data_IF_430123660644
#
_entry.id   IF_430123660644
#
_cell.length_a   1.000
_cell.length_b   1.000
_cell.length_c   1.000
_cell.angle_alpha   90.00
_cell.angle_beta   90.00
_cell.angle_gamma   90.00
#
_symmetry.space_group_name_H-M   'P 1'
#
loop_
_entity.id
_entity.type
_entity.pdbx_description
1 polymer ?
#
# COMPACT_ATOMS: atom_id res chain seq x y z
N UNK A 1 14.27 8.43 10.55
CA UNK A 1 13.06 8.78 10.22
C UNK A 1 11.95 7.68 9.23
N UNK A 2 12.34 7.33 8.00
CA UNK A 2 11.43 6.04 7.62
C UNK A 2 11.31 5.33 8.50
N UNK A 3 12.70 4.31 8.68
CA UNK A 3 12.30 3.36 9.76
C UNK A 3 11.16 3.29 10.93
N UNK A 4 11.43 4.34 11.77
CA UNK A 4 11.01 4.83 13.03
C UNK A 4 9.28 4.97 12.25
N UNK A 5 9.10 5.48 11.22
CA UNK A 5 7.99 6.07 10.65
C UNK A 5 7.38 4.34 10.10
N UNK A 6 7.56 3.76 9.27
CA UNK A 6 7.33 2.16 9.03
C UNK A 6 6.86 1.35 10.45
N UNK A 7 8.00 1.48 11.36
CA UNK A 7 7.29 0.84 12.59
C UNK A 7 5.97 1.06 13.16
N UNK A 8 5.66 2.50 13.22
CA UNK A 8 4.83 2.90 13.48
C UNK A 8 3.47 2.89 12.58
N UNK A 9 3.54 3.40 11.40
CA UNK A 9 2.78 2.60 10.76
C UNK A 9 2.46 1.66 10.46
N UNK A 10 3.11 0.40 10.03
CA UNK A 10 2.53 -1.18 9.61
C UNK A 10 2.02 -1.38 11.26
N UNK A 11 2.52 -1.23 12.05
CA UNK A 11 1.93 -1.39 13.99
C UNK A 11 0.25 -1.55 13.81
N UNK A 12 0.20 -0.04 13.16
CA UNK A 12 -1.10 0.35 13.66
C UNK A 12 -2.05 -0.08 12.64
N UNK A 13 -1.62 -0.85 11.04
CA UNK A 13 -2.16 -1.39 10.27
C UNK A 13 -2.53 -2.54 10.76
N UNK A 14 -1.36 -3.60 11.35
CA UNK A 14 -1.19 -4.68 11.75
C UNK A 14 -2.51 -4.85 13.53
N UNK A 15 -2.45 -3.82 13.68
CA UNK A 15 -3.23 -3.64 15.66
C UNK A 15 -4.02 -4.93 15.53
N UNK A 16 -4.91 -5.25 14.60
CA UNK A 16 -6.09 -6.05 14.93
C UNK A 16 -5.84 -7.37 14.41
N UNK A 17 -4.23 -7.65 13.95
CA UNK A 17 -4.35 -8.75 13.04
C UNK A 17 -3.51 -9.78 14.13
N UNK A 18 -3.06 -11.03 13.83
CA UNK A 18 -2.20 -12.04 14.07
C UNK A 18 -0.46 -11.38 13.94
N UNK A 19 -0.85 -10.19 12.72
CA UNK A 19 0.99 -9.89 13.00
C UNK A 19 1.01 -8.70 14.19
N UNK A 20 0.42 -8.39 15.07
CA UNK A 20 0.30 -6.97 15.67
C UNK A 20 1.50 -7.53 16.77
N UNK A 21 1.62 -8.98 17.55
CA UNK A 21 2.54 -9.28 18.41
C UNK A 21 4.19 -10.05 17.61
N UNK A 22 4.19 -10.03 16.47
CA UNK A 22 5.20 -10.66 15.92
C UNK A 22 6.10 -9.51 16.10
N UNK A 23 7.38 -10.37 16.71
CA UNK A 23 8.71 -9.03 16.27
C UNK A 23 9.06 -8.91 15.31
N UNK A 24 9.72 -7.23 15.34
CA UNK A 24 10.50 -6.98 13.91
C UNK A 24 11.74 -7.46 14.23
N UNK A 25 11.84 -8.18 12.83
CA UNK A 25 13.55 -8.55 12.48
C UNK A 25 14.00 -7.65 11.52
N UNK A 26 14.48 -8.42 9.91
CA UNK A 26 14.75 -7.73 8.91
C UNK A 26 14.14 -7.27 8.00
N UNK A 27 12.67 -7.01 8.46
CA UNK A 27 11.66 -6.57 7.49
C UNK A 27 12.25 -5.16 6.63
N UNK A 28 12.43 -4.22 8.20
CA UNK A 28 12.59 -2.57 7.16
C UNK A 28 13.61 -2.86 6.41
N UNK A 29 14.99 -3.71 6.15
CA UNK A 29 16.18 -3.70 5.43
C UNK A 29 15.65 -4.09 4.12
N UNK A 30 14.92 -5.48 4.22
CA UNK A 30 14.29 -6.87 3.45
C UNK A 30 13.41 -5.36 2.82
N UNK A 31 12.28 -4.74 3.15
CA UNK A 31 11.24 -3.56 2.60
C UNK A 31 11.83 -2.89 1.46
N UNK A 32 13.33 -2.23 2.53
CA UNK A 32 14.08 -0.96 1.55
C UNK A 32 14.58 -1.61 0.33
N UNK A 33 15.46 -2.62 0.55
CA UNK A 33 16.27 -3.56 -0.53
C UNK A 33 15.12 -3.24 -1.69
N UNK A 34 14.58 -4.09 -1.43
CA UNK A 34 12.97 -4.55 -2.28
C UNK A 34 12.33 -3.17 -3.17
N UNK A 35 12.14 -2.05 -2.58
CA UNK A 35 11.76 -1.10 -2.52
C UNK A 35 12.35 -0.38 -4.19
N UNK A 36 13.78 -0.59 -3.62
CA UNK A 36 14.67 0.34 -4.61
C UNK A 36 15.21 -0.72 -5.70
N UNK A 37 15.33 -2.43 -5.65
CA UNK A 37 14.76 -3.02 -6.35
C UNK A 37 13.72 -2.85 -7.59
N UNK A 38 12.26 -3.01 -7.03
CA UNK A 38 11.18 -2.32 -7.67
C UNK A 38 11.62 -1.13 -8.47
N UNK A 39 11.52 -0.35 -7.55
CA UNK A 39 11.55 0.93 -8.15
C UNK A 39 12.84 1.35 -9.61
N UNK A 40 13.88 0.67 -9.51
CA UNK A 40 14.90 0.85 -10.55
C UNK A 40 14.11 0.06 -11.49
N UNK A 41 13.52 -1.41 -11.39
CA UNK A 41 13.08 -2.19 -12.76
C UNK A 41 11.78 -1.49 -13.07
N UNK A 42 10.92 -0.70 -12.79
CA UNK A 42 9.83 -0.19 -13.09
C UNK A 42 10.33 1.08 -13.63
N UNK A 43 10.78 2.01 -12.78
CA UNK A 43 11.11 3.47 -12.99
C UNK A 43 12.42 3.92 -13.50
N UNK A 44 13.09 3.13 -13.54
CA UNK A 44 14.56 3.41 -13.93
C UNK A 44 14.99 4.29 -12.86
N UNK A 45 15.01 4.79 -11.71
CA UNK A 45 15.50 5.51 -10.82
C UNK A 45 15.75 4.85 -9.17
N UNK A 46 16.27 5.25 -8.71
CA UNK A 46 16.88 4.62 -7.43
C UNK A 46 16.74 5.48 -6.25
N UNK A 47 16.29 6.67 -6.54
CA UNK A 47 15.43 7.42 -5.35
C UNK A 47 13.83 6.82 -5.26
N UNK A 48 13.44 6.05 -3.87
CA UNK A 48 12.12 5.28 -3.86
C UNK A 48 11.11 6.64 -2.71
N UNK A 49 10.10 7.05 -2.88
CA UNK A 49 9.17 7.56 -2.26
C UNK A 49 8.68 6.66 -0.97
N UNK A 50 8.17 7.44 -0.15
CA UNK A 50 7.85 6.90 1.49
C UNK A 50 6.65 5.92 1.01
N UNK A 51 5.88 5.92 -0.04
CA UNK A 51 4.69 4.48 -0.24
C UNK A 51 5.65 3.37 -0.47
N UNK A 52 6.03 3.59 -1.40
CA UNK A 52 7.12 2.58 -2.06
C UNK A 52 7.91 1.70 -0.73
N UNK A 53 8.33 2.25 0.17
CA UNK A 53 9.00 1.87 1.21
C UNK A 53 8.46 1.39 2.44
N UNK A 54 6.68 1.82 2.52
CA UNK A 54 5.82 1.43 3.36
C UNK A 54 5.38 -0.12 3.03
N UNK A 55 5.05 -0.11 1.52
CA UNK A 55 4.33 -0.97 1.07
C UNK A 55 5.23 -2.28 1.48
N UNK A 56 6.36 -2.09 1.15
CA UNK A 56 7.19 -3.56 0.88
C UNK A 56 8.03 -3.81 2.33
N UNK A 57 7.86 -2.63 3.31
CA UNK A 57 8.03 -3.35 4.46
C UNK A 57 7.07 -4.23 5.20
N UNK A 58 5.73 -3.79 4.57
CA UNK A 58 4.49 -4.02 5.10
C UNK A 58 4.42 -5.94 4.23
N UNK A 59 4.35 -5.25 2.91
CA UNK A 59 4.85 -6.56 2.44
C UNK A 59 5.76 -7.90 3.48
N UNK A 60 6.54 -7.28 3.51
CA UNK A 60 8.16 -8.23 4.00
C UNK A 60 7.68 -8.49 5.77
N UNK A 61 6.92 -8.15 5.94
CA UNK A 61 6.04 -8.51 7.75
C UNK A 61 5.23 -9.84 7.30
N UNK A 62 4.86 -10.35 6.40
CA UNK A 62 3.96 -10.98 5.77
C UNK A 62 4.68 -12.14 5.49
N UNK A 63 5.77 -11.87 4.74
CA UNK A 63 6.89 -12.85 4.69
C UNK A 63 7.68 -12.54 3.22
N UNK A 64 8.70 -12.02 2.95
CA UNK A 64 9.73 -11.74 2.19
C UNK A 64 11.04 -12.49 1.80
N UNK A 65 11.42 -13.18 1.09
CA UNK A 65 12.38 -13.82 0.69
C UNK A 65 13.19 -13.24 -0.56
N UNK A 66 14.09 -13.12 -0.18
CA UNK A 66 15.16 -12.26 -1.32
C UNK A 66 14.87 -12.16 -2.71
N UNK A 67 13.79 -10.66 -2.70
CA UNK A 67 13.17 -10.20 -3.37
C UNK A 67 12.00 -10.69 -4.35
N UNK A 68 11.22 -11.42 -3.36
CA UNK A 68 10.25 -11.87 -3.87
C UNK A 68 8.95 -10.87 -3.03
N UNK A 69 7.79 -11.32 -3.75
CA UNK A 69 6.34 -10.58 -3.59
C UNK A 69 5.62 -11.54 -3.62
N UNK A 70 4.90 -12.20 -2.81
CA UNK A 70 3.67 -13.00 -2.29
C UNK A 70 4.16 -14.33 -3.33
N UNK A 71 5.53 -15.08 -2.80
CA UNK A 71 6.29 -15.96 -3.07
C UNK A 71 6.78 -16.08 -4.18
N UNK A 72 6.36 -15.49 -5.31
CA UNK A 72 6.98 -14.46 -6.79
C UNK A 72 8.19 -13.67 -6.62
N UNK A 73 9.48 -13.61 -7.59
CA UNK A 73 10.41 -12.70 -7.52
C UNK A 73 10.01 -11.57 -8.41
N UNK A 74 10.33 -10.44 -6.99
CA UNK A 74 9.47 -8.93 -7.85
C UNK A 74 9.42 -8.18 -9.45
N UNK A 75 10.28 -8.64 -10.09
CA UNK A 75 10.28 -8.91 -11.79
C UNK A 75 9.16 -9.16 -12.21
N UNK A 76 8.84 -10.33 -11.66
CA UNK A 76 7.78 -11.17 -12.74
C UNK A 76 6.12 -10.28 -11.89
N UNK A 77 6.41 -10.22 -10.74
CA UNK A 77 5.09 -9.37 -10.27
C UNK A 77 4.57 -8.12 -10.84
N UNK A 78 6.06 -6.91 -11.08
CA UNK A 78 6.24 -5.84 -11.97
C UNK A 78 6.02 -5.83 -13.39
N UNK A 79 6.37 -7.14 -14.29
CA UNK A 79 5.59 -7.27 -15.29
C UNK A 79 4.05 -7.32 -15.40
N UNK A 80 3.59 -7.89 -14.14
CA UNK A 80 1.80 -8.14 -14.22
C UNK A 80 1.26 -6.55 -13.98
N UNK A 81 2.47 -6.17 -13.55
CA UNK A 81 1.80 -5.48 -12.83
C UNK A 81 1.43 -3.88 -14.11
N UNK A 82 2.66 -4.29 -14.80
CA UNK A 82 2.80 -3.32 -16.08
C UNK A 82 1.86 -3.56 -17.45
N UNK A 83 1.32 -4.86 -17.04
CA UNK A 83 0.19 -5.52 -18.35
C UNK A 83 -0.45 -4.79 -17.61
N UNK A 84 -1.13 -5.04 -16.06
CA UNK A 84 -2.77 -4.49 -15.56
C UNK A 84 -2.41 -2.99 -15.98
N UNK A 85 -1.48 -2.11 -15.91
CA UNK A 85 -1.83 -1.02 -16.19
C UNK A 85 -2.24 -0.49 -17.66
N UNK A 86 -1.29 -1.16 -18.53
CA UNK A 86 -1.48 -1.02 -20.15
C UNK A 86 -3.15 -1.03 -20.39
N UNK A 87 -3.39 -2.74 -19.86
CA UNK A 87 -4.98 -2.87 -19.90
C UNK A 87 -6.10 -2.16 -19.73
N UNK A 88 -5.56 -1.14 -18.35
CA UNK A 88 -6.35 -0.19 -17.68
C UNK A 88 -6.39 1.38 -18.01
N UNK A 89 -5.52 1.74 -19.35
CA UNK A 89 -5.46 3.20 -19.70
C UNK A 89 -4.77 3.72 -18.83
N UNK A 90 -3.57 3.30 -18.52
CA UNK A 90 -2.51 3.82 -17.88
C UNK A 90 -2.40 4.11 -16.61
N UNK A 91 -1.76 4.62 -16.04
CA UNK A 91 -1.23 5.01 -14.52
C UNK A 91 -2.79 5.34 -13.64
N UNK A 92 -3.63 6.44 -14.32
CA UNK A 92 -4.93 7.37 -13.98
C UNK A 92 -5.80 6.29 -13.88
N UNK A 93 -5.89 5.00 -15.62
CA UNK A 93 -6.78 4.35 -15.01
C UNK A 93 -6.82 3.39 -14.22
N UNK A 94 -5.63 2.86 -13.57
CA UNK A 94 -5.34 2.21 -12.67
C UNK A 94 -6.12 2.25 -11.42
N UNK A 95 -6.07 3.43 -10.75
CA UNK A 95 -6.27 3.92 -9.45
C UNK A 95 -7.71 4.23 -9.88
N UNK A 96 -8.32 4.95 -10.90
CA UNK A 96 -9.71 5.04 -11.20
C UNK A 96 -10.57 3.42 -10.87
N UNK A 97 -10.22 2.37 -11.79
CA UNK A 97 -10.85 1.23 -11.98
C UNK A 97 -10.56 0.56 -10.78
N UNK A 98 -9.17 0.59 -9.86
CA UNK A 98 -9.03 -0.32 -8.94
C UNK A 98 -10.48 0.47 -7.82
N UNK A 99 -10.65 1.84 -7.55
CA UNK A 99 -11.47 2.28 -6.64
C UNK A 99 -12.81 2.02 -6.90
N UNK A 100 -13.41 1.79 -8.32
CA UNK A 100 -14.53 1.20 -8.64
C UNK A 100 -14.87 0.03 -8.44
N UNK A 101 -13.63 -1.06 -8.44
CA UNK A 101 -13.87 -1.94 -7.81
C UNK A 101 -13.81 -2.51 -6.28
N UNK A 102 -13.03 -1.78 -6.10
CA UNK A 102 -13.13 -1.64 -4.09
C UNK A 102 -14.54 -0.99 -3.76
N UNK A 103 -14.99 -0.17 -4.14
CA UNK A 103 -16.64 0.03 -4.15
C UNK A 103 -17.65 -0.85 -4.45
N UNK A 104 -17.61 -1.75 -5.31
CA UNK A 104 -18.35 -2.87 -5.86
C UNK A 104 -18.14 -4.07 -5.23
N UNK A 105 -17.16 -4.44 -4.02
CA UNK A 105 -16.77 -5.24 -3.28
C UNK A 105 -17.92 -5.58 -1.91
N UNK A 106 -18.70 -6.82 -1.82
CA UNK A 106 -19.30 -6.49 -0.55
C UNK A 106 -18.68 -6.75 0.86
N UNK A 107 -17.80 -5.57 1.07
CA UNK A 107 -17.62 -5.80 2.40
C UNK A 107 -18.19 -5.19 3.45
N UNK A 108 -18.44 -6.37 4.47
CA UNK A 108 -19.58 -6.01 5.68
C UNK A 108 -19.21 -4.40 6.84
N UNK A 109 -17.81 -3.88 6.54
CA UNK A 109 -17.22 -3.25 7.44
C UNK A 109 -17.80 -1.97 6.45
N UNK A 110 -17.76 -1.76 5.10
CA UNK A 110 -18.13 -0.16 4.45
C UNK A 110 -16.92 0.25 4.37
N UNK A 111 -16.15 0.04 4.78
CA UNK A 111 -14.50 0.30 4.00
C UNK A 111 -14.05 0.53 3.20
N UNK A 112 -14.55 -0.36 2.32
CA UNK A 112 -14.22 -0.29 0.82
C UNK A 112 -14.91 0.62 0.41
N UNK A 113 -16.14 0.87 0.46
CA UNK A 113 -16.81 1.98 -0.23
C UNK A 113 -16.51 3.56 -0.17
N UNK A 114 -16.28 3.53 1.53
CA UNK A 114 -16.14 4.62 2.32
C UNK A 114 -14.58 5.25 1.99
N UNK A 115 -13.88 4.31 1.59
CA UNK A 115 -12.56 4.81 0.83
C UNK A 115 -12.73 5.10 -0.51
N UNK A 116 -12.93 4.45 -1.35
CA UNK A 116 -13.20 4.64 -2.85
C UNK A 116 -13.87 5.58 -3.07
N UNK A 117 -14.99 6.08 -2.39
CA UNK A 117 -15.51 7.55 -2.31
C UNK A 117 -14.75 8.81 -1.72
N UNK A 118 -13.40 8.94 -0.40
CA UNK A 118 -12.63 9.35 0.03
C UNK A 118 -11.26 9.39 -0.95
N UNK A 119 -11.42 8.58 -1.62
CA UNK A 119 -10.39 9.04 -2.80
C UNK A 119 -10.64 8.99 -3.93
N UNK A 120 -12.05 9.17 -4.63
CA UNK A 120 -12.22 9.63 -5.90
C UNK A 120 -11.64 11.05 -6.11
N UNK A 121 -12.00 11.68 -5.05
CA UNK A 121 -11.43 13.18 -5.09
C UNK A 121 -10.03 13.56 -5.38
N UNK A 122 -9.07 12.18 -5.56
CA UNK A 122 -7.98 12.28 -5.35
C UNK A 122 -7.29 12.34 -6.77
N UNK A 123 -7.61 12.47 -8.28
CA UNK A 123 -6.94 11.91 -9.34
C UNK A 123 -5.97 13.36 -9.06
N UNK A 124 -5.92 13.74 -8.70
CA UNK A 124 -5.07 15.59 -8.62
C UNK A 124 -3.54 14.99 -8.31
N UNK A 125 -2.77 14.73 -9.09
CA UNK A 125 -1.60 15.17 -8.99
C UNK A 125 -0.62 14.03 -8.17
N UNK A 126 -0.82 13.75 -7.28
CA UNK A 126 -0.64 12.46 -6.12
C UNK A 126 -0.39 10.94 -6.00
N UNK A 127 -1.52 10.60 -6.50
CA UNK A 127 -2.05 9.29 -6.96
C UNK A 127 -1.39 8.69 -8.35
N UNK A 128 -1.16 9.86 -9.38
CA UNK A 128 -1.30 9.51 -10.75
C UNK A 128 0.59 9.57 -11.36
N UNK A 129 1.66 10.21 -10.15
CA UNK A 129 3.06 9.74 -10.53
C UNK A 129 3.06 7.79 -11.13
N UNK A 130 3.76 7.74 -12.32
CA UNK A 130 3.55 6.59 -12.03
C UNK A 130 4.47 5.32 -11.51
N UNK A 131 4.92 5.56 -10.41
CA UNK A 131 5.59 5.23 -8.90
C UNK A 131 3.96 4.72 -8.46
N UNK A 132 2.90 5.79 -8.31
CA UNK A 132 2.21 5.31 -7.77
C UNK A 132 1.29 4.40 -8.27
N UNK A 133 0.72 4.65 -9.35
CA UNK A 133 0.23 4.02 -10.59
C UNK A 133 0.45 2.76 -10.59
N UNK A 134 2.13 2.54 -10.43
CA UNK A 134 2.88 1.07 -9.83
C UNK A 134 2.16 0.62 -8.48
N UNK A 135 2.56 1.02 -7.60
CA UNK A 135 1.45 0.70 -6.13
C UNK A 135 -0.42 -0.11 -6.21
N UNK A 136 -0.95 1.06 -7.04
CA UNK A 136 -2.00 0.31 -6.91
C UNK A 136 -2.28 -0.29 -7.81
N UNK A 137 -1.89 -0.68 -8.88
CA UNK A 137 -1.35 -2.06 -10.01
C UNK A 137 -1.03 -3.00 -8.56
N UNK A 138 -0.12 -2.97 -7.89
CA UNK A 138 0.53 -4.04 -7.16
C UNK A 138 -0.63 -4.41 -6.06
N UNK A 139 -1.47 -3.34 -5.40
CA UNK A 139 -2.27 -3.25 -4.37
C UNK A 139 -3.43 -4.62 -4.66
N UNK A 140 -3.91 -3.87 -6.15
CA UNK A 140 -4.98 -4.62 -6.90
C UNK A 140 -4.89 -6.49 -7.14
N UNK A 141 -3.54 -6.58 -7.68
CA UNK A 141 -3.74 -7.79 -8.02
C UNK A 141 -3.48 -8.44 -6.90
N UNK A 142 -2.92 -8.18 -5.29
CA UNK A 142 -2.20 -9.21 -4.39
C UNK A 142 -4.18 -8.90 -3.54
N UNK A 143 -4.87 -8.01 -3.72
CA UNK A 143 -6.37 -7.73 -3.09
C UNK A 143 -7.44 -8.81 -3.87
N UNK A 144 -7.09 -9.26 -5.33
CA UNK A 144 -7.56 -10.21 -5.82
C UNK A 144 -6.85 -11.61 -5.83
N UNK A 145 -6.11 -11.79 -4.94
CA UNK A 145 -5.72 -13.01 -4.38
C UNK A 145 -5.90 -13.80 -3.32
N UNK A 146 -7.00 -12.64 -2.40
CA UNK A 146 -7.43 -13.23 -1.24
C UNK A 146 -9.15 -13.74 -1.49
N UNK A 147 -8.66 -14.85 -0.65
CA UNK A 147 -10.47 -15.72 -1.19
C UNK A 147 -10.93 -15.05 -0.89
N UNK A 148 -11.49 -14.12 0.37
CA UNK A 148 -13.10 -13.56 0.64
C UNK A 148 -13.32 -12.16 -0.02
N UNK A 149 -14.23 -11.71 -0.22
CA UNK A 149 -14.51 -9.88 -0.75
C UNK A 149 -13.63 -8.95 0.52
N UNK A 150 -14.54 -9.40 1.25
CA UNK A 150 -13.65 -8.74 2.88
C UNK A 150 -12.54 -8.77 3.23
N UNK A 151 -11.49 -9.44 2.84
CA UNK A 151 -10.15 -10.11 2.93
C UNK A 151 -9.60 -8.98 1.58
N UNK A 152 -10.09 -9.19 0.18
CA UNK A 152 -9.86 -8.67 -0.72
C UNK A 152 -9.74 -7.01 -0.27
N UNK A 153 -10.83 -6.20 0.03
CA UNK A 153 -11.46 -4.82 0.56
C UNK A 153 -10.66 -4.52 1.90
N UNK A 154 -10.08 -5.37 2.80
CA UNK A 154 -9.39 -4.98 3.75
C UNK A 154 -7.66 -4.78 3.36
N UNK A 155 -7.20 -6.23 2.35
CA UNK A 155 -5.70 -5.58 2.02
C UNK A 155 -5.85 -4.67 1.04
N UNK A 156 -6.15 -4.47 0.59
CA UNK A 156 -6.52 -3.22 -1.18
C UNK A 156 -6.40 -1.96 0.16
N UNK A 157 -7.41 -1.70 1.02
CA UNK A 157 -7.82 -0.44 1.99
C UNK A 157 -6.25 -0.14 2.62
N UNK A 158 -5.31 -1.41 3.48
CA UNK A 158 -5.20 -1.02 4.14
C UNK A 158 -3.14 -0.49 3.13
N UNK A 159 -3.38 -1.31 2.08
CA UNK A 159 -1.84 -0.94 1.35
C UNK A 159 -2.37 0.06 0.35
N UNK A 160 -3.48 0.95 0.14
CA UNK A 160 -4.08 1.63 -0.89
C UNK A 160 -3.77 3.33 0.60
N UNK A 161 -4.22 3.22 1.40
CA UNK A 161 -3.46 3.99 2.73
C UNK A 161 -2.30 4.62 2.74
N UNK A 162 -1.10 3.70 2.53
CA UNK A 162 0.20 3.62 2.36
C UNK A 162 0.38 5.20 1.05
N UNK A 163 -0.80 5.40 0.32
CA UNK A 163 -0.49 6.39 -0.40
C UNK A 163 -1.27 7.43 -1.05
N UNK A 164 -2.14 7.08 -0.06
CA UNK A 164 -3.48 8.30 0.27
C UNK A 164 -3.01 8.55 1.29
N UNK A 165 -2.38 8.33 2.54
CA UNK A 165 -2.10 8.95 3.37
C UNK A 165 -3.28 9.24 4.66
N UNK A 166 -4.62 9.01 4.06
CA UNK A 166 -5.55 8.87 4.58
C UNK A 166 -6.54 7.89 4.18
N UNK A 167 -7.65 7.43 5.48
CA UNK A 167 -8.03 6.04 4.70
C UNK A 167 -9.08 5.58 5.84
N UNK A 168 -10.04 4.61 5.86
CA UNK A 168 -10.49 3.73 6.85
C UNK A 168 -10.36 2.43 6.26
N UNK A 169 -10.31 1.70 7.38
CA UNK A 169 -9.81 0.52 8.18
C UNK A 169 -10.86 -0.59 8.73
N UNK A 170 -11.25 -0.94 8.40
CA UNK A 170 -12.60 -1.40 9.67
C UNK A 170 -13.13 -0.63 9.45
N UNK A 171 -13.84 0.07 11.00
CA UNK A 171 -14.86 0.96 11.57
C UNK A 171 -13.65 2.55 11.78
N UNK A 172 -12.01 2.23 11.53
CA UNK A 172 -11.52 3.13 12.26
C UNK A 172 -10.61 4.07 11.52
N UNK A 173 -10.92 5.55 10.93
CA UNK A 173 -10.71 6.37 9.95
C UNK A 173 -8.96 6.59 11.09
N UNK A 174 -7.96 6.71 9.71
CA UNK A 174 -6.58 6.57 9.84
C UNK A 174 -5.55 7.76 9.24
N UNK A 175 -4.84 8.93 9.40
CA UNK A 175 -4.27 9.51 8.97
C UNK A 175 -2.86 9.61 9.27
N UNK A 176 -2.29 9.26 8.04
CA UNK A 176 -0.59 8.80 7.93
C UNK A 176 0.19 9.99 7.82
N UNK A 177 -0.62 11.61 6.92
CA UNK A 177 0.18 12.26 6.24
C UNK A 177 1.14 12.96 6.70
N UNK A 178 0.89 13.25 8.12
CA UNK A 178 2.19 13.90 9.12
C UNK A 178 3.31 12.41 9.28
N UNK A 179 3.07 11.70 9.53
CA UNK A 179 4.05 11.01 9.75
C UNK A 179 5.50 10.59 9.55
N UNK A 180 5.71 11.00 8.45
CA UNK A 180 7.46 11.35 8.42
C UNK A 180 7.88 13.08 8.12
N UNK A 181 7.01 13.91 8.45
CA UNK A 181 7.53 15.23 8.35
C UNK A 181 8.05 16.23 9.86
N UNK A 182 7.70 15.02 10.73
CA UNK A 182 7.63 16.17 11.99
C UNK A 182 9.62 15.00 12.15
N UNK A 183 10.77 15.99 12.53
CA UNK A 183 11.66 15.89 12.71
C UNK A 183 12.47 15.83 14.10
N UNK A 184 11.89 16.21 15.11
CA UNK A 184 12.15 16.07 16.56
C UNK A 184 10.84 15.75 17.45
N UNK A 185 10.36 14.72 16.56
CA UNK A 185 9.17 14.24 17.94
C UNK A 185 8.75 12.33 16.65
N UNK A 186 8.33 12.01 17.71
CA UNK A 186 7.53 10.51 17.43
C UNK A 186 7.06 10.41 15.97
N UNK A 187 6.97 10.12 15.33
CA UNK A 187 5.99 9.81 14.62
C UNK A 187 4.33 9.51 14.52
N UNK A 188 3.58 10.36 14.76
CA UNK A 188 1.89 10.16 15.11
C UNK A 188 1.38 9.54 14.19
N UNK A 189 0.48 8.86 14.34
CA UNK A 189 -0.85 8.67 13.44
C UNK A 189 -1.83 9.17 14.06
N UNK A 190 -2.97 9.98 13.45
CA UNK A 190 -4.47 10.51 14.11
C UNK A 190 -5.28 9.83 13.48
N UNK A 191 -6.58 10.72 13.74
CA UNK A 191 -8.18 10.38 13.27
C UNK A 191 -8.64 11.26 12.42
N UNK A 192 -8.91 10.84 11.33
CA UNK A 192 -9.50 11.44 10.18
C UNK A 192 -10.36 12.58 11.14
N UNK A 193 -10.08 14.11 11.55
CA UNK A 193 -11.52 15.23 11.61
C UNK A 193 -11.43 15.67 10.45
#
# INVERSE_FOLDING_TARGET
>A
EWQAAAQVVVNELERDTPLAGKPWGHELTQGWNLARAWRRYNNRNVEIILAEYLTFVALCRQGCADNTIDGQHYKAVAEQVKALRLQQGGPYGVAAHAHAWLAALPDASGAGGKNAELWSKDPDAAAADYATGNLYALYWLLARQQATPAEQAALFSRLALLVQGKGWIGARCIDISKVATVLDAPPRIVSCH
#
